data_IF_825907572431
#
_entry.id   IF_825907572431
#
_cell.length_a   1.000
_cell.length_b   1.000
_cell.length_c   1.000
_cell.angle_alpha   90.00
_cell.angle_beta   90.00
_cell.angle_gamma   90.00
#
_symmetry.space_group_name_H-M   'P 1'
#
loop_
_entity.id
_entity.type
_entity.pdbx_description
1 polymer ?
#
# COMPACT_ATOMS: atom_id res chain seq x y z
N UNK A 1 10.03 -26.47 -3.46
CA UNK A 1 10.61 -25.07 -2.90
C UNK A 1 10.32 -23.97 -3.72
N UNK A 2 9.98 -22.64 -2.85
CA UNK A 2 10.01 -21.47 -4.05
C UNK A 2 11.57 -21.00 -4.63
N UNK A 3 11.84 -21.47 -5.35
CA UNK A 3 13.28 -22.16 -6.11
C UNK A 3 13.92 -20.60 -6.37
N UNK A 4 13.29 -19.34 -6.11
CA UNK A 4 13.54 -17.76 -6.29
C UNK A 4 13.47 -16.75 -5.28
N UNK A 5 12.93 -17.39 -3.99
CA UNK A 5 12.17 -16.65 -2.78
C UNK A 5 11.08 -15.76 -2.88
N UNK A 6 10.92 -15.44 -4.24
CA UNK A 6 9.18 -15.09 -4.53
C UNK A 6 8.27 -15.93 -4.07
N UNK A 7 7.57 -15.99 -2.87
CA UNK A 7 6.88 -16.55 -1.91
C UNK A 7 6.02 -15.87 -2.44
N UNK A 8 5.41 -14.65 -2.51
CA UNK A 8 4.60 -13.75 -2.78
C UNK A 8 3.63 -14.16 -4.02
N UNK A 9 4.30 -14.98 -5.25
CA UNK A 9 3.77 -15.43 -6.27
C UNK A 9 3.58 -16.83 -7.09
N UNK A 10 3.72 -17.45 -5.41
CA UNK A 10 3.50 -18.78 -5.61
C UNK A 10 1.83 -19.30 -6.38
N UNK A 11 2.17 -19.97 -6.94
CA UNK A 11 0.77 -20.67 -7.92
C UNK A 11 0.02 -21.57 -6.86
N UNK A 12 0.80 -21.86 -5.91
CA UNK A 12 -0.02 -23.01 -4.78
C UNK A 12 0.32 -21.96 -3.71
N UNK A 13 -0.10 -20.77 -3.55
CA UNK A 13 -0.31 -20.24 -2.39
C UNK A 13 -1.78 -20.84 -1.36
N UNK A 14 -1.17 -21.62 -0.34
CA UNK A 14 -2.67 -21.43 0.67
C UNK A 14 -2.72 -19.88 1.62
N UNK A 15 -3.18 -19.42 1.23
CA UNK A 15 -2.78 -18.05 1.77
C UNK A 15 -4.44 -18.06 2.92
N UNK A 16 -4.38 -17.55 4.06
CA UNK A 16 -5.37 -17.46 5.40
C UNK A 16 -6.26 -16.92 4.65
N UNK A 17 -7.62 -17.39 5.32
CA UNK A 17 -8.81 -16.08 5.24
C UNK A 17 -9.08 -15.95 3.54
N UNK A 18 -8.55 -16.34 2.74
CA UNK A 18 -8.90 -16.19 1.19
C UNK A 18 -9.89 -16.64 0.17
N UNK A 19 -10.57 -17.48 0.81
CA UNK A 19 -11.85 -17.99 0.62
C UNK A 19 -12.27 -19.91 0.25
N UNK A 20 -13.00 -20.58 0.01
CA UNK A 20 -13.12 -21.68 -0.33
C UNK A 20 -11.84 -22.37 -0.73
N UNK A 21 -11.75 -23.57 0.54
CA UNK A 21 -10.33 -24.32 0.47
C UNK A 21 -9.44 -23.83 0.83
N UNK A 22 -9.31 -22.66 1.33
CA UNK A 22 -7.98 -22.01 2.25
C UNK A 22 -7.92 -21.86 3.70
N UNK A 23 -6.77 -21.91 4.34
CA UNK A 23 -6.70 -22.19 5.29
C UNK A 23 -7.48 -21.19 6.48
N UNK A 24 -8.21 -21.15 7.62
CA UNK A 24 -9.01 -20.23 8.16
C UNK A 24 -8.26 -19.52 8.34
N UNK A 25 -8.44 -17.82 8.60
CA UNK A 25 -8.00 -16.87 8.65
C UNK A 25 -7.88 -16.69 9.96
N UNK A 26 -7.29 -14.99 10.87
CA UNK A 26 -6.82 -14.22 11.93
C UNK A 26 -8.76 -14.60 12.49
N UNK A 27 -9.72 -14.47 11.97
CA UNK A 27 -10.97 -13.94 12.74
C UNK A 27 -11.88 -15.28 13.56
N UNK A 28 -10.88 -15.68 14.74
CA UNK A 28 -11.12 -15.98 15.59
C UNK A 28 -10.39 -16.53 17.03
N UNK A 29 -10.99 -16.49 18.08
CA UNK A 29 -10.04 -15.98 19.32
C UNK A 29 -8.63 -17.77 19.05
N UNK A 30 -8.44 -18.06 18.16
CA UNK A 30 -7.50 -18.92 17.88
C UNK A 30 -7.42 -19.48 16.49
N UNK A 31 -5.76 -19.25 16.14
CA UNK A 31 -5.79 -19.89 14.45
C UNK A 31 -4.35 -20.61 14.64
N UNK A 32 -4.23 -21.54 13.63
CA UNK A 32 -3.33 -22.43 13.45
C UNK A 32 -2.23 -21.76 12.77
N UNK A 33 -0.93 -21.41 13.12
CA UNK A 33 -0.01 -20.63 11.87
C UNK A 33 1.38 -21.43 12.26
N UNK A 34 1.92 -21.66 11.02
CA UNK A 34 3.20 -22.24 10.71
C UNK A 34 4.26 -21.74 11.51
N UNK A 35 5.10 -21.56 12.59
CA UNK A 35 5.91 -21.00 12.94
C UNK A 35 7.18 -20.25 12.02
N UNK A 36 6.85 -20.25 11.13
CA UNK A 36 7.69 -19.61 9.81
C UNK A 36 7.45 -18.07 9.33
N UNK A 37 5.76 -18.19 9.74
CA UNK A 37 5.10 -17.08 9.83
C UNK A 37 4.80 -15.86 10.61
N UNK A 38 5.45 -16.75 11.45
CA UNK A 38 5.22 -15.95 12.92
C UNK A 38 6.56 -15.06 13.46
N UNK A 39 6.35 -13.52 13.65
CA UNK A 39 7.77 -13.19 13.55
C UNK A 39 7.54 -12.41 15.17
N UNK A 40 8.28 -12.59 15.86
CA UNK A 40 8.56 -11.98 17.28
C UNK A 40 8.46 -10.18 17.13
N UNK A 41 7.77 -9.49 17.51
CA UNK A 41 7.76 -8.34 17.68
C UNK A 41 8.51 -7.42 18.48
N UNK A 42 9.62 -6.68 18.43
CA UNK A 42 10.60 -6.33 18.64
C UNK A 42 10.36 -4.83 19.29
N UNK A 43 9.60 -3.90 18.06
CA UNK A 43 9.10 -3.04 18.20
C UNK A 43 8.35 -2.83 19.75
N UNK A 44 8.50 -1.38 20.14
CA UNK A 44 7.19 -1.29 21.19
C UNK A 44 5.77 -0.95 20.28
N UNK A 45 5.07 -1.88 20.29
CA UNK A 45 4.09 -1.67 19.15
C UNK A 45 2.98 -2.45 19.80
N UNK A 46 1.57 -1.41 19.81
CA UNK A 46 0.50 -2.21 20.12
C UNK A 46 -0.02 -3.14 19.80
N UNK A 47 -0.83 -4.00 20.22
CA UNK A 47 -1.88 -4.98 19.32
C UNK A 47 -1.99 -4.26 18.31
N UNK A 48 -3.07 -3.17 17.90
CA UNK A 48 -3.73 -2.58 17.29
C UNK A 48 -2.60 -1.69 16.07
N UNK A 49 -1.61 -1.32 16.48
CA UNK A 49 -0.61 -1.18 15.61
C UNK A 49 0.44 -2.07 14.46
N UNK A 50 0.09 -3.60 15.53
CA UNK A 50 0.99 -4.67 15.04
C UNK A 50 0.18 -4.83 13.89
N UNK A 51 -1.12 -5.28 14.12
CA UNK A 51 -2.02 -5.46 13.13
C UNK A 51 -2.52 -4.81 11.36
N UNK A 52 -1.81 -3.69 11.44
CA UNK A 52 -1.31 -2.96 10.13
C UNK A 52 -0.31 -3.46 9.89
N UNK A 53 0.90 -4.29 10.13
CA UNK A 53 2.09 -4.22 9.69
C UNK A 53 1.60 -5.38 8.50
N UNK A 54 0.81 -5.92 7.97
CA UNK A 54 0.54 -6.65 6.79
C UNK A 54 -0.35 -5.67 5.64
N UNK A 55 -1.34 -5.26 6.20
CA UNK A 55 -1.46 -4.07 4.66
C UNK A 55 -0.38 -3.03 4.72
N UNK A 56 0.19 -2.63 5.53
CA UNK A 56 1.68 -1.76 5.34
C UNK A 56 2.49 -2.72 4.56
N UNK A 57 2.37 -4.16 4.55
CA UNK A 57 3.55 -4.78 4.26
C UNK A 57 3.24 -4.87 2.33
N UNK A 58 1.64 -4.49 2.11
CA UNK A 58 1.70 -4.61 0.53
C UNK A 58 1.96 -3.75 -0.05
N UNK A 59 2.14 -2.23 0.82
CA UNK A 59 2.51 -0.97 0.29
C UNK A 59 4.11 -0.91 0.43
N UNK A 60 4.47 -1.25 1.03
CA UNK A 60 6.05 -1.55 0.85
C UNK A 60 6.45 -2.85 0.34
N UNK A 61 6.32 -3.61 -0.31
CA UNK A 61 6.34 -4.66 -0.88
C UNK A 61 6.27 -4.14 -2.61
N UNK A 62 5.58 -2.98 -2.91
CA UNK A 62 5.34 -2.38 -4.22
C UNK A 62 6.18 -1.54 -4.04
N UNK A 63 6.60 -0.33 -3.02
CA UNK A 63 7.57 0.61 -3.49
C UNK A 63 9.10 0.20 -3.14
N UNK A 64 9.66 -0.74 -2.60
CA UNK A 64 10.50 -1.32 -2.11
C UNK A 64 11.42 -1.83 -4.05
N UNK A 65 10.61 -2.24 -4.98
CA UNK A 65 10.83 -2.33 -5.87
C UNK A 65 10.91 -1.35 -6.90
N UNK A 66 10.62 -0.08 -6.34
CA UNK A 66 10.83 1.22 -7.21
C UNK A 66 11.35 2.08 -6.62
N UNK A 67 12.66 2.85 -7.15
CA UNK A 67 13.32 4.10 -6.67
C UNK A 67 12.69 5.05 -6.73
N UNK A 68 12.17 5.58 -5.45
CA UNK A 68 11.03 7.16 -5.29
C UNK A 68 12.07 7.68 -4.98
N UNK A 69 13.44 7.97 -4.48
CA UNK A 69 14.59 8.43 -3.70
C UNK A 69 14.54 9.92 -4.46
N UNK A 70 14.08 11.15 -4.21
CA UNK A 70 14.34 11.64 -4.95
C UNK A 70 13.39 12.56 -5.67
N UNK A 71 12.36 11.99 -6.00
CA UNK A 71 10.96 12.13 -6.93
C UNK A 71 10.11 12.46 -6.64
N UNK A 72 9.04 12.29 -7.21
CA UNK A 72 7.76 13.01 -7.32
C UNK A 72 6.95 11.93 -7.39
N UNK A 73 6.19 11.20 -6.00
CA UNK A 73 5.27 10.50 -6.10
C UNK A 73 3.42 10.71 -6.40
N UNK A 74 3.09 10.04 -7.39
CA UNK A 74 1.54 10.34 -6.54
C UNK A 74 1.35 9.01 -6.70
N UNK A 75 0.25 9.17 -5.35
CA UNK A 75 -0.71 8.02 -5.12
C UNK A 75 -2.16 8.21 -5.53
N UNK A 76 -2.98 7.53 -6.00
CA UNK A 76 -4.44 7.64 -6.24
C UNK A 76 -4.68 6.47 -5.19
N UNK A 77 -6.14 7.07 -4.97
CA UNK A 77 -6.92 6.35 -3.82
C UNK A 77 -6.37 6.44 -2.23
N UNK A 78 -6.60 7.38 -1.58
CA UNK A 78 -5.99 7.53 -0.18
C UNK A 78 -6.80 6.53 0.82
N UNK A 79 -7.43 5.42 0.63
CA UNK A 79 -7.18 4.14 1.40
C UNK A 79 -6.65 4.05 2.16
N UNK A 80 -6.74 2.67 2.72
CA UNK A 80 -5.59 2.52 3.98
C UNK A 80 -4.27 1.77 3.40
N UNK A 81 -4.08 0.60 2.29
CA UNK A 81 -3.47 1.07 1.57
C UNK A 81 -2.51 2.25 0.89
N UNK A 82 -3.15 3.10 0.04
CA UNK A 82 -2.94 4.15 -0.37
C UNK A 82 -1.93 5.29 0.56
N UNK A 83 -2.40 5.28 2.11
CA UNK A 83 -1.82 5.86 2.96
C UNK A 83 -0.80 5.22 3.54
N UNK A 84 -0.78 4.27 3.36
CA UNK A 84 0.40 3.60 3.62
C UNK A 84 1.69 4.04 2.47
N UNK A 85 1.60 3.43 1.38
CA UNK A 85 1.93 4.16 0.34
C UNK A 85 2.84 5.43 -0.03
N UNK A 86 2.07 6.51 1.15
CA UNK A 86 2.46 8.02 0.99
C UNK A 86 3.47 8.17 2.17
N UNK A 87 3.05 7.23 3.78
CA UNK A 87 4.12 7.28 4.31
C UNK A 87 5.16 6.68 3.84
N UNK A 88 5.44 5.34 3.47
CA UNK A 88 6.30 4.25 3.06
C UNK A 88 6.97 5.45 1.91
N UNK A 89 6.23 5.53 0.99
CA UNK A 89 7.18 6.73 -0.41
C UNK A 89 8.20 8.09 0.49
N UNK A 90 7.11 8.64 1.42
CA UNK A 90 7.72 9.71 2.14
C UNK A 90 9.63 9.42 3.02
N UNK A 91 9.30 8.21 3.60
CA UNK A 91 10.14 7.65 4.82
C UNK A 91 11.63 6.89 3.49
N UNK A 92 10.89 6.84 2.29
CA UNK A 92 11.97 6.19 1.41
C UNK A 92 12.90 7.21 0.62
N UNK A 93 12.57 8.72 1.30
CA UNK A 93 13.12 9.67 0.47
C UNK A 93 12.82 10.45 -0.60
N UNK A 94 11.32 9.95 -1.19
CA UNK A 94 10.83 11.02 -2.06
C UNK A 94 10.47 12.25 -2.15
N UNK A 95 11.04 13.24 -3.06
CA UNK A 95 11.06 15.07 -2.82
C UNK A 95 9.48 14.98 -2.46
N UNK A 96 8.91 14.68 -2.78
CA UNK A 96 6.77 15.25 -2.39
C UNK A 96 5.97 13.99 -2.89
N UNK A 97 5.23 13.69 -2.10
CA UNK A 97 4.23 12.80 -2.25
C UNK A 97 3.00 13.33 -2.50
N UNK A 98 2.28 13.25 -3.40
CA UNK A 98 0.56 13.65 -3.79
C UNK A 98 -0.34 12.62 -3.33
N UNK A 99 -1.15 13.12 -2.76
CA UNK A 99 -2.35 12.14 -2.79
C UNK A 99 -3.42 12.54 -3.01
N UNK A 100 -4.21 11.70 -3.82
CA UNK A 100 -5.32 12.56 -4.41
C UNK A 100 -6.56 11.17 -3.86
N UNK A 101 -7.83 11.44 -3.77
CA UNK A 101 -9.28 11.26 -3.48
C UNK A 101 -10.25 12.28 -3.82
N UNK A 102 -11.43 11.67 -3.74
CA UNK A 102 -12.71 12.16 -3.79
C UNK A 102 -13.22 12.64 -2.46
N UNK A 103 -13.22 12.05 -1.61
CA UNK A 103 -13.43 11.75 0.13
C UNK A 103 -12.37 13.12 0.47
N UNK A 104 -13.08 14.01 1.10
CA UNK A 104 -12.05 15.08 1.65
C UNK A 104 -11.75 14.62 3.01
N UNK A 105 -12.47 13.91 3.90
CA UNK A 105 -11.64 13.36 5.19
C UNK A 105 -10.75 12.31 5.21
N UNK A 106 -10.71 11.44 4.16
CA UNK A 106 -8.96 10.67 3.62
C UNK A 106 -8.26 11.28 3.06
N UNK A 107 -8.29 12.70 2.42
CA UNK A 107 -7.41 13.56 1.73
C UNK A 107 -6.95 14.27 3.40
N UNK A 108 -7.54 14.58 4.45
CA UNK A 108 -6.63 15.37 5.82
C UNK A 108 -6.23 13.71 6.03
N UNK A 109 -6.48 13.02 6.53
CA UNK A 109 -5.43 11.32 6.65
C UNK A 109 -4.40 11.05 5.71
N UNK A 110 -4.40 11.64 4.58
CA UNK A 110 -3.36 11.54 3.93
C UNK A 110 -2.58 12.83 4.21
N UNK A 111 -2.74 13.78 4.66
CA UNK A 111 -1.58 14.77 5.12
C UNK A 111 -1.21 14.67 6.18
N UNK A 112 -1.77 13.92 7.29
CA UNK A 112 -1.16 13.43 8.30
C UNK A 112 -0.33 12.30 8.10
N UNK A 113 -0.67 11.33 7.12
CA UNK A 113 0.22 10.58 6.95
C UNK A 113 1.86 10.98 6.10
N UNK A 114 1.76 12.34 5.56
CA UNK A 114 3.04 12.97 5.09
C UNK A 114 2.39 13.31 3.57
N UNK A 115 1.77 13.00 3.37
CA UNK A 115 1.88 13.78 1.80
C UNK A 115 1.96 15.22 1.84
N UNK A 116 2.79 15.78 0.86
CA UNK A 116 3.37 17.01 0.83
C UNK A 116 1.85 17.88 -0.45
N UNK A 117 1.14 17.25 -0.67
CA UNK A 117 0.14 18.33 -1.25
C UNK A 117 -1.02 17.31 -1.38
N UNK A 118 -2.30 17.41 -1.34
CA UNK A 118 -3.48 16.83 -1.82
C UNK A 118 -4.48 17.17 -2.69
N UNK A 119 -5.39 16.43 -3.37
CA UNK A 119 -5.91 16.76 -4.57
C UNK A 119 -7.36 15.96 -4.60
N UNK A 120 -8.35 16.61 -4.48
CA UNK A 120 -9.78 16.46 -4.68
C UNK A 120 -10.14 15.81 -5.97
N UNK A 121 -10.43 15.02 -6.14
CA UNK A 121 -10.70 14.53 -8.01
C UNK A 121 -12.02 15.51 -8.33
N UNK A 122 -13.25 15.42 -7.17
CA UNK A 122 -14.34 16.15 -8.18
C UNK A 122 -14.18 17.73 -8.26
N UNK A 123 -12.75 18.57 -7.53
CA UNK A 123 -12.59 19.80 -8.06
C UNK A 123 -11.13 19.79 -8.67
N UNK A 124 -11.31 18.92 -9.88
CA UNK A 124 -10.20 18.73 -10.91
C UNK A 124 -10.93 18.81 -12.26
N UNK A 125 -11.47 19.22 -13.44
CA UNK A 125 -11.46 19.05 -14.59
C UNK A 125 -9.93 18.95 -15.27
N UNK A 126 -10.56 17.61 -16.13
CA UNK A 126 -9.34 17.11 -17.11
C UNK A 126 -8.33 16.55 -16.81
N UNK A 127 -7.75 15.42 -15.70
CA UNK A 127 -6.70 14.50 -15.34
C UNK A 127 -7.48 13.78 -16.43
N UNK A 128 -6.24 13.31 -17.16
CA UNK A 128 -6.31 11.92 -18.26
C UNK A 128 -5.48 11.20 -16.78
N UNK A 129 -5.90 10.27 -16.05
CA UNK A 129 -4.66 8.90 -15.36
C UNK A 129 -5.23 7.77 -16.06
N UNK A 130 -4.01 7.52 -17.23
CA UNK A 130 -4.34 6.18 -18.05
C UNK A 130 -3.18 5.59 -16.58
N UNK A 131 -4.15 4.34 -16.87
CA UNK A 131 -3.55 3.44 -15.94
C UNK A 131 -1.90 2.68 -16.76
N UNK A 132 -1.33 2.24 -15.41
CA UNK A 132 0.21 1.83 -15.78
C UNK A 132 1.31 1.98 -17.09
N UNK A 133 2.46 2.47 -16.16
CA UNK A 133 4.12 2.65 -17.46
C UNK A 133 4.25 3.42 -17.76
N UNK A 134 3.93 4.51 -18.17
CA UNK A 134 4.02 5.65 -18.63
C UNK A 134 3.54 6.83 -18.34
N UNK A 135 4.83 7.73 -17.43
CA UNK A 135 5.04 8.63 -17.28
C UNK A 135 3.50 9.86 -18.15
N UNK A 136 2.56 10.67 -17.22
CA UNK A 136 2.47 11.66 -17.39
C UNK A 136 3.46 13.11 -16.96
N UNK A 137 3.44 14.06 -17.99
CA UNK A 137 4.80 14.79 -18.22
C UNK A 137 4.95 15.30 -16.96
N UNK A 138 4.76 15.55 -15.86
CA UNK A 138 4.61 15.92 -14.37
C UNK A 138 4.87 15.30 -12.99
N UNK A 139 4.44 13.57 -13.15
CA UNK A 139 4.92 12.86 -12.19
C UNK A 139 5.53 11.48 -12.98
N UNK A 140 6.93 11.25 -12.45
CA UNK A 140 7.56 9.76 -13.16
C UNK A 140 6.96 8.48 -12.07
N UNK A 141 6.70 8.68 -11.39
CA UNK A 141 5.99 7.64 -10.55
C UNK A 141 4.48 7.85 -9.85
N UNK A 142 3.76 6.42 -10.08
CA UNK A 142 2.55 6.86 -9.86
C UNK A 142 2.23 5.48 -9.65
N UNK A 143 1.26 5.49 -7.92
CA UNK A 143 0.84 4.30 -7.43
C UNK A 143 -0.44 4.32 -7.47
N UNK A 144 -1.07 3.44 -8.04
CA UNK A 144 -2.67 3.21 -8.21
C UNK A 144 -2.99 2.11 -6.82
N UNK A 145 -3.82 2.97 -6.18
CA UNK A 145 -4.38 2.26 -4.75
C UNK A 145 -6.25 2.57 -5.17
N UNK A 146 -6.91 2.89 -5.99
CA UNK A 146 -8.36 2.89 -6.24
C UNK A 146 -8.58 1.94 -6.99
N UNK A 147 -9.79 1.08 -6.60
CA UNK A 147 -10.50 0.22 -7.26
C UNK A 147 -11.40 0.91 -8.52
N UNK A 148 -11.70 1.82 -8.14
CA UNK A 148 -12.75 3.14 -8.96
C UNK A 148 -12.65 3.40 -10.00
N UNK A 149 -11.01 3.28 -10.47
CA UNK A 149 -10.60 3.70 -11.58
C UNK A 149 -9.97 2.50 -12.65
N UNK A 150 -10.30 1.05 -12.32
CA UNK A 150 -10.06 -0.19 -13.33
C UNK A 150 -11.73 -0.47 -14.19
#
# INVERSE_FOLDING_TARGET
MLQEGRGDICQRMDQYGHGRGTMHGGCGQYSLVPARYCYALTAPLTPDQAVLLEPMGVAHNALEAISVAGEDVLVLGCGPVGLFAIAIAKALGARAVYGMDQVSGKLELARTMGASRVIHTGKVSGIRVSCMFKSSSHFKIVIECDISIL
#
